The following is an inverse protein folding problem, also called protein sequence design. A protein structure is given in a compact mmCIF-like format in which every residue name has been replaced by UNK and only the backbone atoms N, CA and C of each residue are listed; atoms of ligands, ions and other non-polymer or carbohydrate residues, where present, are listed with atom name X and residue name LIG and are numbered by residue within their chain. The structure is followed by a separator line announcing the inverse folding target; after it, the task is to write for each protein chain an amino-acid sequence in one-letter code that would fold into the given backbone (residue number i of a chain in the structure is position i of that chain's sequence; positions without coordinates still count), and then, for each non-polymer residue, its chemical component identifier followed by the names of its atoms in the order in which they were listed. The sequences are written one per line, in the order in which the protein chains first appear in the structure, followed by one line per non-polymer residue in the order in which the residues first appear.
data_IF_539644381294
#
_entry.id   IF_539644381294
#
_cell.length_a   1.000
_cell.length_b   1.000
_cell.length_c   1.000
_cell.angle_alpha   90.00
_cell.angle_beta   90.00
_cell.angle_gamma   90.00
#
_symmetry.space_group_name_H-M   'P 1'
#
loop_
_entity.id
_entity.type
_entity.pdbx_description
1 polymer ?
#
# COMPACT_ATOMS: atom_id res chain seq x y z
N UNK A 1 -26.69 9.93 10.74
CA UNK A 1 -25.56 10.53 9.89
C UNK A 1 -24.68 9.61 9.62
N UNK A 2 -24.90 9.32 8.34
CA UNK A 2 -23.95 7.80 7.76
C UNK A 2 -22.44 7.90 7.70
N UNK A 3 -21.95 7.23 8.42
CA UNK A 3 -20.38 7.35 8.37
C UNK A 3 -19.93 6.34 7.06
N UNK A 4 -19.89 7.06 6.17
CA UNK A 4 -18.70 6.59 5.08
C UNK A 4 -17.80 5.64 5.05
N UNK A 5 -18.34 4.42 5.16
CA UNK A 5 -17.47 2.78 5.48
C UNK A 5 -15.92 3.23 5.06
N UNK A 6 -14.99 3.79 5.81
CA UNK A 6 -13.32 4.29 5.07
C UNK A 6 -12.89 3.50 4.27
N UNK A 7 -12.50 4.20 2.96
CA UNK A 7 -12.11 3.83 2.09
C UNK A 7 -10.68 4.35 1.91
N UNK A 8 -9.92 3.66 2.01
CA UNK A 8 -8.55 3.99 2.32
C UNK A 8 -7.68 2.60 1.17
N UNK A 9 -6.47 3.23 0.89
CA UNK A 9 -5.38 2.02 0.27
C UNK A 9 -4.26 1.96 1.01
N UNK A 10 -3.28 1.09 0.85
CA UNK A 10 -2.55 0.96 1.45
C UNK A 10 -0.78 1.29 0.87
N UNK A 11 -0.37 2.48 1.29
CA UNK A 11 0.72 2.88 0.92
C UNK A 11 1.96 2.46 1.34
N UNK A 12 3.19 2.09 0.92
CA UNK A 12 4.30 2.08 1.47
C UNK A 12 5.28 3.17 1.96
N UNK A 13 5.36 2.98 3.14
CA UNK A 13 5.60 4.47 3.52
C UNK A 13 7.32 4.30 4.44
N UNK A 14 8.03 3.43 4.72
CA UNK A 14 9.14 3.32 4.98
C UNK A 14 10.20 2.37 4.87
N UNK A 15 11.31 2.22 5.01
CA UNK A 15 12.29 1.16 4.98
C UNK A 15 12.90 0.98 6.18
N UNK A 16 12.95 -0.02 6.32
CA UNK A 16 12.32 -1.31 5.91
C UNK A 16 10.74 -1.46 5.02
N UNK A 17 10.38 -1.71 4.03
CA UNK A 17 9.15 -1.58 3.47
C UNK A 17 7.44 -1.84 4.76
N UNK A 18 7.25 -1.31 4.85
CA UNK A 18 5.93 -0.89 5.26
C UNK A 18 4.68 -0.40 5.20
N UNK A 19 3.65 -0.99 5.73
CA UNK A 19 2.13 -0.70 4.50
C UNK A 19 1.68 0.70 5.80
N UNK A 20 1.32 1.62 5.12
CA UNK A 20 0.33 2.62 6.00
C UNK A 20 -0.50 2.80 5.47
N UNK A 21 -1.79 2.95 6.20
CA UNK A 21 -3.24 3.46 5.98
C UNK A 21 -3.43 4.19 5.73
N UNK A 22 -4.20 4.80 4.18
CA UNK A 22 -4.08 5.93 3.54
C UNK A 22 -5.54 5.91 3.02
N UNK A 23 -6.58 6.90 3.81
CA UNK A 23 -7.90 7.58 3.38
C UNK A 23 -7.96 7.65 2.28
N UNK A 24 -8.82 7.86 1.39
CA UNK A 24 -8.93 8.45 0.60
C UNK A 24 -10.68 8.37 0.00
N UNK A 25 -10.79 9.37 -0.89
CA UNK A 25 -12.28 9.91 -1.33
C UNK A 25 -12.20 8.92 -2.63
N UNK A 26 -13.27 7.96 -2.55
CA UNK A 26 -13.52 7.44 -4.14
C UNK A 26 -14.33 8.05 -4.95
N UNK A 27 -14.07 8.94 -6.38
CA UNK A 27 -14.78 9.45 -7.01
C UNK A 27 -15.16 8.45 -8.05
N UNK A 28 -14.71 7.60 -8.62
CA UNK A 28 -15.67 6.41 -9.86
C UNK A 28 -15.01 5.24 -9.84
N UNK A 29 -15.50 4.07 -9.70
CA UNK A 29 -14.84 2.72 -9.65
C UNK A 29 -15.13 2.50 -11.17
N UNK A 30 -14.16 1.58 -11.91
CA UNK A 30 -14.58 0.80 -13.43
C UNK A 30 -13.92 -0.44 -13.12
N UNK A 31 -14.30 -1.16 -14.27
CA UNK A 31 -13.53 -2.88 -13.96
C UNK A 31 -12.09 -2.99 -12.91
N UNK A 32 -11.44 -2.02 -13.72
CA UNK A 32 -9.70 -2.46 -13.79
C UNK A 32 -9.19 -1.20 -13.12
N UNK A 33 -9.72 0.06 -13.11
CA UNK A 33 -9.41 1.19 -12.62
C UNK A 33 -10.41 2.04 -11.70
N UNK A 34 -9.88 2.52 -10.63
CA UNK A 34 -10.90 3.49 -9.93
C UNK A 34 -9.95 4.82 -9.59
N UNK A 35 -10.58 5.75 -9.70
CA UNK A 35 -10.45 7.22 -9.65
C UNK A 35 -10.70 7.77 -7.82
N UNK A 36 -9.36 8.15 -7.43
CA UNK A 36 -9.21 8.25 -5.97
C UNK A 36 -8.92 10.17 -5.93
N UNK A 37 -9.26 10.48 -4.59
CA UNK A 37 -8.84 11.62 -4.31
C UNK A 37 -8.47 11.85 -2.94
N UNK A 38 -7.47 12.58 -2.26
CA UNK A 38 -6.93 12.45 -1.12
C UNK A 38 -5.86 12.78 -0.69
N UNK A 39 -4.68 12.85 0.28
CA UNK A 39 -3.63 12.84 0.41
C UNK A 39 -2.54 11.39 -0.48
N UNK A 40 -3.21 11.06 -1.54
CA UNK A 40 -1.74 10.39 -2.46
C UNK A 40 -1.31 11.11 -3.46
N UNK A 41 -0.12 10.80 -3.35
CA UNK A 41 0.81 11.52 -4.28
C UNK A 41 1.15 11.11 -5.55
N UNK A 42 1.68 11.63 -6.64
CA UNK A 42 2.08 10.56 -7.55
C UNK A 42 3.83 10.18 -7.35
N UNK A 43 3.84 8.83 -7.53
CA UNK A 43 5.01 8.66 -7.61
C UNK A 43 5.29 7.37 -6.08
N UNK A 44 3.64 8.04 -5.09
CA UNK A 44 3.90 6.97 -3.98
C UNK A 44 3.30 5.34 -4.57
N UNK A 45 4.25 4.32 -3.96
CA UNK A 45 3.68 2.79 -4.19
C UNK A 45 2.42 2.86 -2.96
N UNK A 46 1.77 2.03 -4.26
CA UNK A 46 0.41 1.47 -3.55
C UNK A 46 0.29 0.00 -3.50
N UNK A 47 -0.19 -0.43 -2.26
CA UNK A 47 -0.28 -2.10 -2.65
C UNK A 47 -1.48 -3.05 -3.59
N UNK A 48 -1.66 -3.30 -4.22
CA UNK A 48 -2.78 -3.77 -5.30
C UNK A 48 -2.96 -5.09 -5.09
N UNK A 49 -2.04 -5.94 -4.70
CA UNK A 49 -1.93 -7.30 -4.81
C UNK A 49 -2.54 -7.63 -3.04
N UNK A 50 -3.55 -8.66 -2.28
CA UNK A 50 -3.50 -8.99 -1.00
C UNK A 50 -3.54 -8.13 -0.01
N UNK A 51 -4.32 -6.90 -0.35
CA UNK A 51 -4.37 -5.80 0.79
C UNK A 51 -5.73 -6.03 1.66
N UNK A 52 -5.90 -6.81 1.35
CA UNK A 52 -7.55 -7.42 2.28
C UNK A 52 -6.67 -8.33 3.56
N UNK A 53 -5.35 -8.61 3.55
CA UNK A 53 -4.24 -9.38 4.22
C UNK A 53 -3.32 -8.50 5.25
N UNK A 54 -2.99 -7.20 4.92
CA UNK A 54 -2.15 -6.79 5.26
C UNK A 54 -2.98 -5.73 6.90
N UNK A 55 -2.14 -5.65 8.10
CA UNK A 55 -2.49 -4.59 8.82
C UNK A 55 -1.53 -3.08 9.03
N UNK A 56 -1.96 -2.46 9.35
CA UNK A 56 -1.08 -0.83 9.89
C UNK A 56 0.04 -1.10 10.33
N UNK A 57 1.08 -0.72 9.28
CA UNK A 57 2.29 -0.71 10.17
C UNK A 57 3.34 -2.12 9.76
N UNK A 58 2.52 -3.23 9.06
CA UNK A 58 2.82 -4.31 8.85
C UNK A 58 4.38 -4.08 7.37
N UNK A 59 5.06 -5.01 8.05
CA UNK A 59 6.43 -5.57 7.02
C UNK A 59 6.01 -5.78 5.92
N UNK A 60 5.89 -5.68 4.55
CA UNK A 60 6.19 -6.12 3.20
C UNK A 60 7.27 -6.10 2.58
N UNK A 61 7.37 -6.99 1.45
CA UNK A 61 8.79 -7.12 0.40
C UNK A 61 7.80 -6.58 -0.88
N UNK A 62 8.75 -6.22 -1.68
CA UNK A 62 8.80 -4.89 -2.32
C UNK A 62 8.79 -6.33 -3.73
N UNK A 63 7.84 -6.72 -4.77
CA UNK A 63 7.52 -7.83 -6.10
C UNK A 63 9.00 -6.70 -6.88
N UNK A 64 9.52 -7.86 -7.38
CA UNK A 64 10.73 -6.89 -8.10
C UNK A 64 11.83 -6.86 -7.70
N UNK A 65 11.98 -6.16 -6.23
CA UNK A 65 13.43 -5.79 -5.55
C UNK A 65 14.16 -7.16 -5.33
N UNK A 66 15.39 -6.93 -5.91
CA UNK A 66 15.96 -8.23 -5.76
C UNK A 66 16.55 -8.07 -4.33
N UNK A 67 16.49 -9.13 -3.04
CA UNK A 67 16.84 -9.60 -1.91
C UNK A 67 18.43 -9.22 -1.94
N UNK A 68 19.02 -7.63 -1.68
CA UNK A 68 19.95 -7.20 -1.49
C UNK A 68 20.43 -7.66 -0.33
N UNK A 69 18.98 -8.16 0.62
CA UNK A 69 19.58 -8.45 2.07
C UNK A 69 20.07 -9.71 2.52
N UNK A 70 20.14 -10.93 1.07
CA UNK A 70 20.45 -12.04 2.00
C UNK A 70 22.19 -11.79 1.33
N UNK A 71 23.06 -11.13 1.09
CA UNK A 71 24.20 -11.08 1.07
C UNK A 71 24.80 -10.64 2.56
N UNK A 72 24.97 -12.23 3.37
CA UNK A 72 24.96 -12.10 4.83
C UNK A 72 25.43 -13.18 5.38
N UNK A 73 26.34 -14.19 5.69
CA UNK A 73 26.81 -15.11 5.88
C UNK A 73 25.89 -16.35 7.09
N UNK A 74 26.44 -17.15 6.15
CA UNK A 74 27.52 -18.21 7.43
C UNK A 74 28.42 -19.24 6.57
N UNK A 75 29.15 -19.82 7.39
CA UNK A 75 30.75 -20.30 6.85
C UNK A 75 30.31 -21.24 6.05
#
# INVERSE_FOLDING_TARGET
MMRARDRAVWRISAQPARVAWQPVKVLSVGEEEAQVTGEVKPGEKIVALGAHLLHEGEAVRLAGQPDTARTGDKP
#
